data_IF_714132365494
#
_entry.id   IF_714132365494
#
_cell.length_a   1.000
_cell.length_b   1.000
_cell.length_c   1.000
_cell.angle_alpha   90.00
_cell.angle_beta   90.00
_cell.angle_gamma   90.00
#
_symmetry.space_group_name_H-M   'P 1'
#
loop_
_entity.id
_entity.type
_entity.pdbx_description
1 polymer ?
#
# COMPACT_ATOMS: atom_id res chain seq x y z
N UNK A 1 -32.58 -7.15 -29.74
CA UNK A 1 -33.06 -6.89 -28.15
C UNK A 1 -32.27 -7.26 -27.15
N UNK A 2 -31.16 -6.77 -26.59
CA UNK A 2 -29.88 -7.66 -25.91
C UNK A 2 -29.61 -6.39 -24.90
N UNK A 3 -29.98 -5.39 -24.85
CA UNK A 3 -29.30 -4.20 -23.89
C UNK A 3 -30.00 -4.62 -22.40
N UNK A 4 -31.28 -5.18 -21.95
CA UNK A 4 -31.56 -5.79 -21.32
C UNK A 4 -31.06 -6.34 -19.89
N UNK A 5 -29.89 -7.87 -20.76
CA UNK A 5 -29.53 -8.31 -20.10
C UNK A 5 -27.94 -7.86 -19.81
N UNK A 6 -27.34 -7.03 -20.38
CA UNK A 6 -26.01 -7.00 -20.70
C UNK A 6 -25.67 -5.24 -19.44
N UNK A 7 -27.09 -4.54 -18.94
CA UNK A 7 -26.46 -3.99 -17.68
C UNK A 7 -26.66 -4.63 -16.63
N UNK A 8 -27.74 -5.47 -16.22
CA UNK A 8 -27.19 -5.98 -14.55
C UNK A 8 -25.89 -6.54 -14.74
N UNK A 9 -25.50 -7.66 -15.68
CA UNK A 9 -24.07 -8.27 -15.92
C UNK A 9 -22.89 -6.74 -15.30
N UNK A 10 -22.96 -6.11 -15.80
CA UNK A 10 -22.09 -5.21 -16.02
C UNK A 10 -22.55 -4.47 -14.76
N UNK A 11 -23.03 -4.28 -14.00
CA UNK A 11 -23.69 -3.76 -12.64
C UNK A 11 -22.94 -4.76 -11.40
N UNK A 12 -23.28 -6.49 -11.96
CA UNK A 12 -23.20 -6.99 -10.67
C UNK A 12 -21.35 -7.32 -11.22
N UNK A 13 -20.77 -7.10 -12.11
CA UNK A 13 -19.14 -6.61 -11.96
C UNK A 13 -18.92 -6.09 -11.94
N UNK A 14 -19.27 -4.36 -11.50
CA UNK A 14 -18.84 -3.69 -10.59
C UNK A 14 -18.90 -3.64 -9.49
N UNK A 15 -19.90 -4.17 -8.68
CA UNK A 15 -19.73 -4.11 -7.37
C UNK A 15 -19.16 -5.31 -7.07
N UNK A 16 -18.73 -6.39 -7.86
CA UNK A 16 -17.65 -7.46 -7.37
C UNK A 16 -16.13 -6.85 -7.38
N UNK A 17 -16.32 -6.03 -8.34
CA UNK A 17 -14.80 -5.09 -8.00
C UNK A 17 -14.56 -4.55 -7.02
N UNK A 18 -15.74 -3.08 -6.58
CA UNK A 18 -15.33 -2.71 -5.36
C UNK A 18 -15.49 -3.38 -4.24
N UNK A 19 -16.05 -4.56 -4.33
CA UNK A 19 -15.86 -5.59 -3.11
C UNK A 19 -14.83 -6.26 -2.92
N UNK A 20 -14.05 -6.46 -3.88
CA UNK A 20 -12.51 -6.62 -3.97
C UNK A 20 -11.34 -5.77 -3.69
N UNK A 21 -11.57 -4.64 -4.20
CA UNK A 21 -10.83 -3.35 -3.88
C UNK A 21 -11.01 -2.99 -2.24
N UNK A 22 -12.52 -3.38 -1.78
CA UNK A 22 -12.67 -2.91 -0.20
C UNK A 22 -11.80 -4.07 0.44
N UNK A 23 -11.85 -5.37 -0.03
CA UNK A 23 -10.95 -6.08 0.74
C UNK A 23 -9.79 -5.67 0.70
N UNK A 24 -9.35 -5.49 -0.41
CA UNK A 24 -7.31 -5.28 -0.74
C UNK A 24 -7.07 -3.74 0.53
N UNK A 25 -8.09 -3.15 0.37
CA UNK A 25 -7.86 -1.70 1.16
C UNK A 25 -8.07 -1.53 2.44
N UNK A 26 -9.09 -2.47 2.94
CA UNK A 26 -9.02 -2.67 4.54
C UNK A 26 -8.04 -3.35 5.19
N UNK A 27 -6.73 -3.92 4.28
CA UNK A 27 -5.67 -5.06 4.56
C UNK A 27 -6.53 -6.14 5.85
N UNK A 28 -5.48 -6.52 5.19
CA UNK A 28 -5.54 -8.30 5.98
C UNK A 28 -5.81 -8.18 7.52
N UNK A 29 -6.98 -8.28 8.13
CA UNK A 29 -7.00 -8.37 9.47
C UNK A 29 -5.63 -8.76 10.16
N UNK A 30 -4.88 -9.43 9.50
CA UNK A 30 -3.34 -10.20 9.67
C UNK A 30 -2.37 -9.13 10.14
N UNK A 31 -2.47 -8.10 9.31
CA UNK A 31 -1.38 -6.77 9.15
C UNK A 31 -1.30 -6.46 10.94
N UNK A 32 -2.76 -5.93 11.11
CA UNK A 32 -2.96 -5.54 12.70
C UNK A 32 -2.92 -6.88 13.51
N UNK A 33 -2.58 -7.67 13.57
CA UNK A 33 -2.52 -8.65 14.75
C UNK A 33 -0.85 -9.24 14.72
N UNK A 34 0.23 -8.29 15.32
CA UNK A 34 0.90 -8.48 16.49
C UNK A 34 2.45 -9.10 15.66
N UNK A 35 2.47 -8.75 14.21
CA UNK A 35 3.84 -8.88 13.71
C UNK A 35 5.01 -8.00 13.89
N UNK A 36 6.31 -8.61 14.07
CA UNK A 36 7.25 -7.76 13.97
C UNK A 36 7.17 -6.51 12.88
N UNK A 37 7.60 -5.21 13.69
CA UNK A 37 7.32 -4.14 12.31
C UNK A 37 8.38 -3.99 11.71
N UNK A 38 8.69 -3.61 10.23
CA UNK A 38 9.64 -3.56 9.42
C UNK A 38 10.73 -2.42 9.78
N UNK A 39 11.24 -1.69 10.57
CA UNK A 39 12.18 -1.01 11.07
C UNK A 39 12.89 -0.52 9.85
N UNK A 40 13.11 1.05 9.72
CA UNK A 40 13.98 1.45 8.42
C UNK A 40 15.75 1.52 9.03
N UNK A 41 15.55 1.05 10.43
CA UNK A 41 17.07 1.29 10.72
C UNK A 41 17.64 2.81 10.65
N UNK A 42 16.38 3.93 10.83
CA UNK A 42 17.13 4.88 11.26
C UNK A 42 16.37 5.68 12.18
N UNK A 43 17.03 6.03 13.66
CA UNK A 43 16.52 5.87 14.45
C UNK A 43 14.89 7.27 14.55
N UNK A 44 15.48 8.37 13.93
CA UNK A 44 14.09 9.46 13.60
C UNK A 44 13.59 8.91 12.50
N UNK A 45 13.09 8.40 11.95
CA UNK A 45 12.48 7.50 11.18
C UNK A 45 11.48 6.91 11.51
N UNK A 46 12.01 5.77 12.46
CA UNK A 46 12.12 4.63 13.20
C UNK A 46 10.54 5.28 14.19
N UNK A 47 11.34 6.32 14.79
CA UNK A 47 10.48 6.90 15.86
C UNK A 47 8.87 8.09 15.42
N UNK A 48 8.84 7.96 14.40
CA UNK A 48 8.09 8.84 13.93
C UNK A 48 6.56 8.06 13.16
N UNK A 49 7.48 6.93 12.42
CA UNK A 49 6.54 5.54 12.12
C UNK A 49 5.22 5.19 13.15
N UNK A 50 4.12 5.16 12.87
CA UNK A 50 3.32 4.76 13.92
C UNK A 50 3.77 3.53 14.66
N UNK A 51 3.96 3.14 15.78
CA UNK A 51 4.47 1.72 16.78
C UNK A 51 5.64 1.35 15.88
N UNK A 52 6.83 2.32 15.51
CA UNK A 52 7.95 1.89 15.66
C UNK A 52 8.77 1.31 13.93
N UNK A 53 7.68 1.55 13.00
CA UNK A 53 7.80 1.29 11.51
C UNK A 53 7.22 0.20 10.49
N UNK A 54 7.13 -0.22 9.68
CA UNK A 54 6.24 -0.52 8.42
C UNK A 54 5.08 -1.75 9.40
N UNK A 55 4.21 -1.78 9.04
CA UNK A 55 3.46 -2.66 9.43
C UNK A 55 3.64 -3.71 8.22
N UNK A 56 3.58 -5.02 8.32
CA UNK A 56 3.69 -6.09 7.86
C UNK A 56 2.52 -6.74 6.81
N UNK A 57 2.08 -7.08 5.80
CA UNK A 57 1.29 -7.15 4.95
C UNK A 57 0.28 -6.43 4.94
N UNK A 58 0.46 -5.14 4.62
CA UNK A 58 -0.14 -3.73 4.58
C UNK A 58 0.75 -2.99 3.37
N UNK A 59 -0.28 -2.51 2.97
CA UNK A 59 -0.01 -1.20 1.83
C UNK A 59 1.06 0.43 2.70
N UNK A 60 1.92 0.30 1.97
CA UNK A 60 3.17 1.95 2.69
C UNK A 60 3.19 2.63 1.58
N UNK A 61 2.33 3.57 0.98
CA UNK A 61 2.51 5.11 0.29
C UNK A 61 3.81 6.12 0.58
N UNK A 62 4.48 5.75 -0.23
CA UNK A 62 6.03 6.89 0.15
C UNK A 62 5.64 7.99 -1.11
N UNK A 63 5.40 8.97 -0.59
CA UNK A 63 5.80 10.29 -1.66
C UNK A 63 6.60 11.13 -1.31
N UNK A 64 7.56 11.43 -2.63
CA UNK A 64 8.78 12.70 -2.33
C UNK A 64 8.06 13.80 -2.59
N UNK A 65 8.83 14.44 -2.39
CA UNK A 65 8.14 16.34 -2.70
C UNK A 65 8.63 16.95 -4.38
N UNK A 66 7.31 17.18 -5.18
CA UNK A 66 7.81 17.31 -6.50
C UNK A 66 7.90 18.46 -6.65
N UNK A 67 9.63 18.50 -6.71
CA UNK A 67 11.11 19.40 -7.16
C UNK A 67 11.50 18.94 -7.90
N UNK A 68 11.41 19.38 -9.66
CA UNK A 68 11.96 19.24 -10.73
C UNK A 68 12.86 18.47 -11.04
N UNK A 69 12.92 17.77 -12.00
CA UNK A 69 13.47 16.68 -13.22
C UNK A 69 13.62 15.76 -13.03
N UNK A 70 13.19 14.48 -13.14
CA UNK A 70 13.56 13.04 -13.52
C UNK A 70 14.21 12.68 -13.16
N UNK A 71 14.58 12.58 -11.86
CA UNK A 71 15.11 11.80 -10.40
C UNK A 71 14.71 11.24 -9.75
N UNK A 72 14.77 10.22 -9.57
CA UNK A 72 13.70 9.03 -8.24
C UNK A 72 13.92 9.99 -7.43
N UNK A 73 12.73 10.75 -6.72
CA UNK A 73 13.15 10.93 -5.41
C UNK A 73 14.08 10.28 -4.13
N UNK A 74 14.86 10.97 -3.13
CA UNK A 74 15.67 10.13 -2.40
C UNK A 74 15.05 9.26 -1.78
N UNK A 75 14.00 9.72 -1.36
CA UNK A 75 12.89 9.14 -0.59
C UNK A 75 12.46 7.64 -0.91
N UNK A 76 11.93 7.76 -1.49
CA UNK A 76 11.56 6.57 -2.57
C UNK A 76 12.65 5.36 -2.82
N UNK A 77 13.94 6.16 -3.45
CA UNK A 77 14.94 4.96 -3.56
C UNK A 77 15.31 4.78 -2.02
N UNK A 78 15.53 5.70 -1.35
CA UNK A 78 16.09 4.79 0.00
C UNK A 78 15.42 3.86 0.94
N UNK A 79 13.56 4.36 0.26
CA UNK A 79 12.90 3.27 1.08
C UNK A 79 12.72 1.96 0.31
N UNK A 80 13.30 1.85 -1.27
CA UNK A 80 13.00 0.55 -2.11
C UNK A 80 14.51 -0.26 -1.70
N UNK A 81 15.08 0.38 -1.08
CA UNK A 81 17.12 0.42 -0.64
C UNK A 81 16.61 -0.78 0.22
N UNK A 82 16.46 0.31 1.64
CA UNK A 82 15.81 -0.78 2.79
C UNK A 82 15.30 -2.04 2.45
N UNK A 83 14.19 -1.90 1.95
CA UNK A 83 13.37 -3.12 1.29
C UNK A 83 14.14 -4.35 0.75
N UNK A 84 15.10 -3.73 -0.54
CA UNK A 84 15.74 -5.04 -0.72
C UNK A 84 17.02 -5.61 0.09
N UNK A 85 17.51 -4.89 0.91
CA UNK A 85 18.20 -5.21 2.12
C UNK A 85 18.26 -6.12 2.95
N UNK A 86 16.68 -6.61 3.13
CA UNK A 86 16.32 -7.12 4.42
C UNK A 86 15.68 -8.52 4.20
N UNK A 87 15.98 -9.04 2.32
CA UNK A 87 15.70 -10.23 2.33
C UNK A 87 15.81 -11.23 3.21
#
# INVERSE_FOLDING_TARGET
VNNGRQRPVIAAQILALQDCITAIEQGSARAQRGGARLTMGVENIDAILPGGGLARDALHEVVGQAGYGRVLDGATLAFAAVLAARR
#
